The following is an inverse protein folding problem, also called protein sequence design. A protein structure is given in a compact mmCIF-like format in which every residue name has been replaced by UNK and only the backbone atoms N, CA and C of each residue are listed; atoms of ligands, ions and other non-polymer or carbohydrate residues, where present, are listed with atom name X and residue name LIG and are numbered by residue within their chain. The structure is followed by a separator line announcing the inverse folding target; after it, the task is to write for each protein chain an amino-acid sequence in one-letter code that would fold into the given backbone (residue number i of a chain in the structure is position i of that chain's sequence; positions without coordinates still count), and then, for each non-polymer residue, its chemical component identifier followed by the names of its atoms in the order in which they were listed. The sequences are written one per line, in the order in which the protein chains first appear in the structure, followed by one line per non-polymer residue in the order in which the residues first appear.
data_IF_278140585192
#
_entry.id   IF_278140585192
#
_cell.length_a   1.000
_cell.length_b   1.000
_cell.length_c   1.000
_cell.angle_alpha   90.00
_cell.angle_beta   90.00
_cell.angle_gamma   90.00
#
_symmetry.space_group_name_H-M   'P 1'
#
loop_
_entity.id
_entity.type
_entity.pdbx_description
1 polymer ?
#
# COMPACT_ATOMS: atom_id res chain seq x y z
N UNK A 1 20.12 -46.07 -14.42
CA UNK A 1 20.67 -44.56 -14.33
C UNK A 1 19.39 -43.63 -14.20
N UNK A 2 18.61 -43.61 -15.87
CA UNK A 2 17.39 -42.71 -15.88
C UNK A 2 16.72 -42.17 -15.11
N UNK A 3 15.97 -43.27 -14.40
CA UNK A 3 15.05 -43.23 -13.46
C UNK A 3 15.15 -42.58 -12.04
N UNK A 4 16.10 -42.59 -11.59
CA UNK A 4 16.93 -42.00 -10.33
C UNK A 4 16.95 -40.64 -10.52
N UNK A 5 17.85 -39.78 -12.06
CA UNK A 5 17.81 -38.90 -12.39
C UNK A 5 16.67 -38.12 -12.26
N UNK A 6 15.13 -38.99 -12.98
CA UNK A 6 13.81 -38.20 -12.89
C UNK A 6 13.49 -37.98 -12.14
N UNK A 7 13.24 -38.92 -10.51
CA UNK A 7 13.09 -38.61 -9.39
C UNK A 7 13.40 -37.86 -8.68
N UNK A 8 14.73 -37.64 -8.80
CA UNK A 8 15.51 -36.28 -8.28
C UNK A 8 15.22 -35.09 -8.94
N UNK A 9 14.60 -34.68 -10.11
CA UNK A 9 14.31 -33.72 -10.68
C UNK A 9 12.88 -33.10 -10.10
N UNK A 10 12.03 -34.43 -10.35
CA UNK A 10 10.70 -33.85 -9.67
C UNK A 10 10.71 -33.53 -8.11
N UNK A 11 11.43 -34.33 -7.44
CA UNK A 11 11.65 -33.49 -6.26
C UNK A 11 12.15 -32.46 -5.67
N UNK A 12 12.87 -32.12 -6.18
CA UNK A 12 14.10 -30.77 -6.54
C UNK A 12 12.41 -29.88 -6.96
N UNK A 13 12.12 -30.01 -7.87
CA UNK A 13 11.16 -29.07 -8.22
C UNK A 13 9.71 -28.98 -7.51
N UNK A 14 9.65 -30.03 -6.78
CA UNK A 14 8.05 -29.93 -5.56
C UNK A 14 8.96 -29.30 -4.46
N UNK A 15 9.96 -29.30 -4.08
CA UNK A 15 10.35 -28.69 -2.78
C UNK A 15 10.26 -26.73 -3.18
N UNK A 16 10.75 -26.45 -4.39
CA UNK A 16 10.51 -25.34 -5.07
C UNK A 16 8.82 -24.70 -5.43
N UNK A 17 8.19 -25.59 -5.42
CA UNK A 17 6.49 -25.23 -5.11
C UNK A 17 6.37 -25.63 -4.22
N UNK A 18 6.35 -25.95 -3.25
CA UNK A 18 5.79 -25.94 -2.51
C UNK A 18 6.98 -24.90 -1.22
N UNK A 19 8.11 -24.34 -2.07
CA UNK A 19 8.31 -23.33 -1.36
C UNK A 19 7.67 -21.71 -1.88
N UNK A 20 7.51 -21.88 -3.16
CA UNK A 20 6.68 -20.78 -3.31
C UNK A 20 5.33 -21.06 -3.35
N UNK A 21 4.58 -21.87 -2.86
CA UNK A 21 3.30 -22.12 -2.32
C UNK A 21 3.21 -21.47 -0.93
N UNK A 22 4.04 -21.89 0.30
CA UNK A 22 4.20 -20.97 1.53
C UNK A 22 4.42 -19.89 1.48
N UNK A 23 5.39 -18.86 0.21
CA UNK A 23 5.55 -17.58 0.27
C UNK A 23 3.80 -16.65 0.02
N UNK A 24 3.03 -17.48 -0.80
CA UNK A 24 2.12 -17.00 -1.26
C UNK A 24 1.28 -16.56 0.10
N UNK A 25 0.99 -17.88 0.77
CA UNK A 25 0.63 -17.41 2.64
C UNK A 25 0.77 -16.78 3.17
N UNK A 26 2.24 -16.30 3.17
CA UNK A 26 2.45 -15.21 4.20
C UNK A 26 2.21 -13.90 3.35
N UNK A 27 2.34 -13.73 1.95
CA UNK A 27 1.98 -12.44 1.54
C UNK A 27 0.44 -12.57 1.54
N UNK A 28 -0.55 -13.36 1.67
CA UNK A 28 -1.75 -13.20 2.00
C UNK A 28 -2.12 -12.75 3.47
N UNK A 29 -1.42 -13.64 4.54
CA UNK A 29 -1.48 -12.92 6.01
C UNK A 29 -1.09 -11.71 5.90
N UNK A 30 -0.03 -10.77 5.40
CA UNK A 30 0.58 -9.48 5.24
C UNK A 30 -0.26 -8.79 4.57
N UNK A 31 -1.26 -9.60 3.51
CA UNK A 31 -2.11 -8.16 2.91
C UNK A 31 -3.58 -8.45 3.62
N UNK A 32 -3.74 -9.29 4.95
CA UNK A 32 -4.49 -8.68 5.72
C UNK A 32 -4.62 -8.07 7.08
N UNK A 33 -2.76 -7.59 7.56
CA UNK A 33 -2.83 -7.14 8.60
C UNK A 33 -3.00 -5.69 9.18
N UNK A 34 -3.26 -5.48 10.43
CA UNK A 34 -3.59 -4.55 11.33
C UNK A 34 -3.50 -2.96 10.71
N UNK A 35 -3.09 -2.92 9.51
CA UNK A 35 -3.37 -1.57 8.90
C UNK A 35 -4.16 -1.80 8.09
N UNK A 36 -5.04 -2.40 7.98
CA UNK A 36 -6.35 -2.59 7.17
C UNK A 36 -7.22 -1.73 8.16
N UNK A 37 -7.42 -0.73 8.13
CA UNK A 37 -8.23 -0.29 8.99
C UNK A 37 -9.41 -0.62 8.59
N UNK A 38 -10.75 -1.31 9.49
CA UNK A 38 -12.09 -1.29 8.92
C UNK A 38 -13.17 -0.38 9.30
N UNK A 39 -13.85 -0.80 7.72
CA UNK A 39 -14.50 0.68 7.65
C UNK A 39 -14.47 1.38 6.41
N UNK A 40 -13.19 1.58 5.86
CA UNK A 40 -12.82 2.18 4.19
C UNK A 40 -13.62 1.79 3.30
N UNK A 41 -14.39 2.37 2.67
CA UNK A 41 -15.15 2.36 0.78
C UNK A 41 -13.97 2.11 0.04
N UNK A 42 -13.19 2.89 0.28
CA UNK A 42 -12.11 2.73 -0.83
C UNK A 42 -10.58 2.78 -0.69
N UNK A 43 -10.13 1.47 -0.08
CA UNK A 43 -8.88 1.21 0.28
C UNK A 43 -7.91 2.17 -0.98
N UNK A 44 -8.05 2.03 -1.89
CA UNK A 44 -7.32 2.51 -3.19
C UNK A 44 -6.85 3.66 -2.83
N UNK A 45 -7.98 4.67 -3.07
CA UNK A 45 -7.90 5.64 -3.25
C UNK A 45 -7.23 6.52 -1.88
N UNK A 46 -7.74 5.85 -0.94
CA UNK A 46 -7.38 5.92 0.67
C UNK A 46 -5.68 6.28 0.96
N UNK A 47 -5.18 4.64 0.21
CA UNK A 47 -3.78 4.71 0.56
C UNK A 47 -2.85 5.55 -0.56
N UNK A 48 -3.66 5.95 -1.86
CA UNK A 48 -2.88 6.47 -2.66
C UNK A 48 -2.82 7.78 -2.08
N UNK A 49 -3.75 8.58 -1.41
CA UNK A 49 -3.45 9.83 -0.97
C UNK A 49 -2.77 9.79 0.55
N UNK A 50 -3.05 8.99 1.37
CA UNK A 50 -1.86 8.90 2.86
C UNK A 50 -0.49 8.86 1.83
N UNK A 51 -0.04 8.12 1.03
CA UNK A 51 1.00 7.58 0.48
C UNK A 51 1.75 9.23 -0.45
N UNK A 52 0.87 9.99 -1.12
CA UNK A 52 1.09 11.43 -1.95
C UNK A 52 1.63 11.92 -0.49
N UNK A 53 0.46 12.22 0.57
CA UNK A 53 0.94 13.75 1.24
C UNK A 53 1.83 12.83 2.63
N UNK A 54 2.03 12.12 3.30
CA UNK A 54 3.40 11.64 3.58
C UNK A 54 4.84 12.36 2.97
N UNK A 55 5.04 12.21 1.41
CA UNK A 55 5.80 13.12 0.76
C UNK A 55 5.91 14.47 1.07
N UNK A 56 4.77 15.08 1.48
CA UNK A 56 4.88 16.61 2.00
C UNK A 56 4.00 17.14 2.85
N UNK A 57 5.21 17.40 3.81
CA UNK A 57 4.80 17.54 5.60
C UNK A 57 3.87 19.14 5.32
N UNK A 58 4.64 19.45 4.88
CA UNK A 58 3.55 20.98 4.64
C UNK A 58 2.01 20.67 3.97
N UNK A 59 1.54 19.13 3.60
CA UNK A 59 -0.18 19.14 3.04
C UNK A 59 -0.09 19.67 1.62
N UNK A 60 -1.09 19.36 0.93
CA UNK A 60 -1.25 20.14 -0.33
C UNK A 60 -2.65 20.25 -0.28
N UNK A 61 -2.62 21.11 -1.39
CA UNK A 61 -4.22 21.74 -1.80
C UNK A 61 -5.20 20.54 -2.63
N UNK A 62 -6.23 20.86 -2.55
CA UNK A 62 -7.32 19.73 -2.91
C UNK A 62 -7.08 20.01 -5.07
N UNK A 63 -6.46 21.47 -5.06
CA UNK A 63 -6.51 21.66 -6.17
C UNK A 63 -5.37 21.37 -7.10
N UNK A 64 -3.90 21.21 -6.50
CA UNK A 64 -2.76 20.47 -6.10
C UNK A 64 -2.95 18.74 -6.62
N UNK A 65 -4.32 18.17 -6.05
CA UNK A 65 -4.39 16.77 -5.88
C UNK A 65 -5.33 16.14 -6.98
N UNK A 66 -5.80 17.05 -7.64
CA UNK A 66 -6.44 17.14 -8.69
C UNK A 66 -5.77 17.10 -9.92
N UNK A 67 -4.88 18.49 -10.31
CA UNK A 67 -4.47 18.51 -11.30
C UNK A 67 -3.07 18.22 -11.35
N UNK A 68 -1.98 17.47 -9.93
CA UNK A 68 -0.73 17.44 -10.56
C UNK A 68 -0.72 16.07 -10.16
N UNK A 69 -1.42 15.28 -9.16
CA UNK A 69 -1.56 14.08 -9.22
C UNK A 69 -2.60 13.56 -9.62
N UNK A 70 -3.43 13.92 -9.73
CA UNK A 70 -4.32 13.54 -11.38
C UNK A 70 -5.05 12.69 -10.47
N UNK A 71 -6.05 13.24 -9.32
CA UNK A 71 -7.35 13.24 -8.38
C UNK A 71 -8.53 13.41 -9.08
N UNK A 72 -9.86 12.05 -8.91
CA UNK A 72 -10.66 12.98 -9.68
C UNK A 72 -11.42 13.60 -8.50
N UNK A 73 -12.20 14.42 -8.26
CA UNK A 73 -12.63 15.31 -6.90
C UNK A 73 -13.39 14.11 -6.54
N UNK A 74 -14.40 13.45 -6.86
CA UNK A 74 -15.17 12.63 -5.39
C UNK A 74 -14.45 11.37 -5.15
N UNK A 75 -13.22 10.84 -5.81
CA UNK A 75 -12.58 10.57 -5.40
C UNK A 75 -11.61 10.80 -3.88
N UNK A 76 -11.30 12.22 -4.12
CA UNK A 76 -10.63 12.52 -3.07
C UNK A 76 -11.53 13.06 -2.33
N UNK A 77 -12.56 13.69 -2.64
CA UNK A 77 -14.02 13.60 -1.30
C UNK A 77 -13.69 12.53 -0.28
N UNK A 78 -14.14 11.59 -0.78
CA UNK A 78 -14.15 10.33 -0.36
C UNK A 78 -12.74 9.58 0.57
N UNK A 79 -11.69 9.69 0.05
CA UNK A 79 -10.49 9.62 0.46
C UNK A 79 -10.30 10.68 1.79
N UNK A 80 -10.27 12.23 1.90
CA UNK A 80 -10.53 13.15 2.10
C UNK A 80 -11.01 12.93 3.55
N UNK A 81 -12.50 12.35 3.86
CA UNK A 81 -13.38 12.27 4.44
C UNK A 81 -13.24 11.15 5.10
N UNK A 82 -12.82 10.06 4.78
CA UNK A 82 -12.10 9.50 5.36
C UNK A 82 -10.57 9.28 6.31
N UNK A 83 -9.62 10.25 5.81
CA UNK A 83 -8.86 10.31 6.79
C UNK A 83 -9.27 11.23 7.44
N UNK A 84 -10.12 12.55 7.71
CA UNK A 84 -10.23 13.03 8.32
C UNK A 84 -11.17 12.72 9.81
N UNK A 85 -12.01 11.21 9.36
CA UNK A 85 -12.84 10.67 10.17
C UNK A 85 -12.24 9.82 11.02
N UNK A 86 -10.81 9.05 10.36
CA UNK A 86 -9.95 8.71 11.41
C UNK A 86 -9.14 9.46 12.18
N UNK A 87 -9.30 10.44 12.70
CA UNK A 87 -8.01 11.37 12.91
C UNK A 87 -6.78 11.47 12.38
N UNK A 88 -6.08 10.74 10.87
CA UNK A 88 -5.11 11.03 10.36
C UNK A 88 -4.27 11.89 9.59
N UNK A 89 -5.23 12.67 9.17
CA UNK A 89 -5.55 14.41 8.35
C UNK A 89 -6.45 15.59 9.14
N UNK A 90 -5.67 16.34 8.75
CA UNK A 90 -6.64 17.72 9.51
C UNK A 90 -6.85 18.41 8.08
N UNK A 91 -8.32 19.06 7.35
CA UNK A 91 -8.16 20.24 6.23
C UNK A 91 -8.63 21.18 6.66
N UNK A 92 -7.99 22.45 6.05
CA UNK A 92 -7.53 23.98 6.43
C UNK A 92 -8.45 24.48 4.82
N UNK A 93 -9.75 25.22 4.83
CA UNK A 93 -10.13 25.62 3.98
C UNK A 93 -9.63 26.84 3.49
N UNK A 94 -9.64 27.40 2.16
CA UNK A 94 -8.52 27.88 1.69
C UNK A 94 -9.79 28.93 1.02
N UNK A 95 -10.52 28.48 0.23
CA UNK A 95 -11.78 29.01 -0.02
C UNK A 95 -12.96 28.42 -0.31
N UNK A 96 -14.43 28.62 -0.89
CA UNK A 96 -15.25 27.57 -0.96
C UNK A 96 -15.58 26.44 -1.97
N UNK A 97 -13.94 26.66 -2.93
CA UNK A 97 -14.02 25.41 -3.64
C UNK A 97 -12.40 24.86 -3.35
N UNK A 98 -11.73 25.30 -2.76
CA UNK A 98 -10.33 24.69 -2.45
C UNK A 98 -9.68 24.84 -0.82
N UNK A 99 -8.97 22.98 -0.58
CA UNK A 99 -8.89 23.42 0.77
C UNK A 99 -7.78 22.84 0.63
N UNK A 100 -6.47 22.84 2.01
CA UNK A 100 -5.36 22.33 1.68
C UNK A 100 -5.62 20.95 2.83
N UNK A 101 -5.26 19.75 2.50
CA UNK A 101 -5.41 18.72 3.53
C UNK A 101 -3.51 18.65 3.87
N UNK A 102 -3.28 17.89 5.36
CA UNK A 102 -2.01 18.10 5.66
C UNK A 102 -2.22 16.69 6.81
N UNK A 103 -1.17 15.45 6.98
CA UNK A 103 -1.38 14.19 7.73
C UNK A 103 -0.69 15.30 9.33
N UNK A 104 -1.60 14.79 10.70
CA UNK A 104 -1.18 15.04 11.63
C UNK A 104 0.16 13.76 11.82
N UNK A 105 0.62 13.72 12.92
CA UNK A 105 1.85 12.59 13.56
C UNK A 105 1.21 10.90 12.64
N UNK A 106 -0.29 11.03 13.75
CA UNK A 106 -0.92 9.62 13.90
C UNK A 106 -0.47 8.89 12.04
N UNK A 107 -1.44 9.39 10.71
CA UNK A 107 -1.26 9.95 9.37
C UNK A 107 0.48 9.47 9.40
N UNK A 108 0.89 10.17 9.35
CA UNK A 108 2.75 10.11 9.31
C UNK A 108 2.97 8.53 9.42
N UNK A 109 2.75 8.23 10.86
CA UNK A 109 3.22 7.00 11.13
C UNK A 109 2.36 5.78 10.87
N UNK A 110 0.94 5.93 10.54
CA UNK A 110 0.29 4.91 9.55
C UNK A 110 0.67 5.16 8.59
N UNK A 111 1.06 6.24 7.27
CA UNK A 111 1.74 5.93 5.97
C UNK A 111 2.90 5.27 5.94
N UNK A 112 4.07 5.38 7.06
CA UNK A 112 5.20 4.89 7.52
C UNK A 112 5.23 3.32 7.25
N UNK A 113 4.18 2.95 8.00
CA UNK A 113 3.71 1.51 8.82
C UNK A 113 3.32 0.70 6.97
N UNK A 114 2.62 1.48 6.32
CA UNK A 114 1.91 1.14 5.08
C UNK A 114 2.73 0.45 4.09
N UNK A 115 4.03 1.83 4.07
CA UNK A 115 5.28 1.36 3.48
C UNK A 115 5.83 -0.08 4.07
N UNK A 116 6.12 0.06 5.21
CA UNK A 116 6.98 -1.00 5.47
C UNK A 116 6.79 -2.43 5.16
N UNK A 117 5.39 -2.33 4.99
CA UNK A 117 4.49 -3.34 4.95
C UNK A 117 4.49 -3.81 3.17
N UNK A 118 4.60 -2.55 2.34
CA UNK A 118 4.68 -3.26 1.25
C UNK A 118 5.82 -3.86 1.07
N UNK A 119 6.89 -2.88 1.62
CA UNK A 119 8.68 -3.48 1.22
C UNK A 119 8.26 -5.00 2.09
N UNK A 120 7.78 -5.57 3.26
CA UNK A 120 7.54 -6.56 3.38
C UNK A 120 6.98 -7.44 2.13
N UNK A 121 6.17 -7.05 1.85
CA UNK A 121 5.63 -7.99 0.79
C UNK A 121 6.25 -8.14 -0.79
N UNK A 122 7.00 -6.36 -0.87
CA UNK A 122 7.87 -6.87 -2.16
C UNK A 122 8.87 -7.59 -1.95
N UNK A 123 9.88 -7.69 -0.73
CA UNK A 123 11.08 -8.85 -0.53
C UNK A 123 10.26 -9.79 -0.36
N UNK A 124 9.06 -10.08 0.29
CA UNK A 124 8.15 -11.27 0.32
C UNK A 124 7.89 -12.15 -1.32
N UNK A 125 7.74 -11.25 -2.31
CA UNK A 125 7.13 -11.88 -3.41
C UNK A 125 8.33 -11.95 -4.40
N UNK A 126 9.44 -11.23 -4.16
CA UNK A 126 10.44 -11.25 -4.62
C UNK A 126 11.83 -11.37 -4.51
N UNK A 127 12.25 -11.95 -3.14
CA UNK A 127 13.13 -12.23 -2.56
C UNK A 127 14.28 -12.92 -3.59
N UNK A 128 13.35 -14.06 -4.17
CA UNK A 128 13.93 -15.21 -5.31
C UNK A 128 14.46 -14.54 -6.51
N UNK A 129 13.99 -13.27 -7.10
CA UNK A 129 13.97 -12.74 -8.18
C UNK A 129 15.42 -11.58 -8.01
N UNK A 130 16.40 -12.47 -9.05
CA UNK A 130 17.47 -11.47 -9.00
C UNK A 130 17.20 -10.19 -9.83
N UNK A 131 18.12 -8.93 -9.55
CA UNK A 131 17.74 -7.53 -9.49
C UNK A 131 17.28 -7.49 -10.93
N UNK A 132 17.70 -8.02 -11.78
CA UNK A 132 17.35 -8.17 -13.60
C UNK A 132 16.03 -9.15 -13.59
N UNK A 133 15.20 -9.74 -12.94
CA UNK A 133 14.47 -10.32 -13.16
C UNK A 133 12.75 -10.10 -12.30
#
# INVERSE_FOLDING_TARGET
MELTTKLFIDVKNFEKYQSMLKYQVHIEEERHGDYCLPGFPDRHNFHRLLRILRKHDDGLTSKQLIYDFDYRPSDLEDATKALVTNNLSTTTPINEEDYKIQLNTEGIEVADNLLKRRDKITEAAYHTLSENE
#
